data_IF_263540254207
#
_entry.id   IF_263540254207
#
_cell.length_a   1.000
_cell.length_b   1.000
_cell.length_c   1.000
_cell.angle_alpha   90.00
_cell.angle_beta   90.00
_cell.angle_gamma   90.00
#
_symmetry.space_group_name_H-M   'P 1'
#
loop_
_entity.id
_entity.type
_entity.pdbx_description
1 polymer ?
#
# COMPACT_ATOMS: atom_id res chain seq x y z
N UNK A 1 -21.49 -7.56 13.92
CA UNK A 1 -20.63 -7.11 12.30
C UNK A 1 -20.31 -5.85 12.71
N UNK A 2 -18.76 -5.58 13.14
CA UNK A 2 -18.37 -4.25 12.86
C UNK A 2 -18.95 -3.25 11.83
N UNK A 3 -19.18 -2.05 12.16
CA UNK A 3 -19.87 -1.16 11.05
C UNK A 3 -19.05 -0.59 10.22
N UNK A 4 -19.12 -0.73 9.03
CA UNK A 4 -17.87 -0.11 7.81
C UNK A 4 -17.59 1.60 8.19
N UNK A 5 -16.31 1.20 7.86
CA UNK A 5 -15.71 2.69 8.64
C UNK A 5 -16.00 3.26 7.21
N UNK A 6 -16.81 4.86 7.74
CA UNK A 6 -16.91 5.68 6.83
C UNK A 6 -15.52 6.21 6.14
N UNK A 7 -15.20 6.39 5.22
CA UNK A 7 -14.20 6.73 4.29
C UNK A 7 -14.19 8.12 4.81
N UNK A 8 -13.13 8.85 4.69
CA UNK A 8 -12.19 9.81 5.21
C UNK A 8 -12.82 11.06 4.28
N UNK A 9 -12.86 10.86 2.70
CA UNK A 9 -13.67 11.72 1.94
C UNK A 9 -15.03 12.63 2.67
N UNK A 10 -15.74 11.49 2.93
CA UNK A 10 -16.96 11.67 3.62
C UNK A 10 -17.52 12.25 4.67
N UNK A 11 -16.31 11.90 5.67
CA UNK A 11 -16.26 12.77 7.22
C UNK A 11 -15.33 13.99 6.90
N UNK A 12 -14.72 14.30 5.64
CA UNK A 12 -14.39 15.52 5.68
C UNK A 12 -15.24 16.98 4.97
N UNK A 13 -15.94 15.81 3.79
CA UNK A 13 -17.20 16.84 3.15
C UNK A 13 -18.47 16.82 4.32
N UNK A 14 -18.43 16.55 5.49
CA UNK A 14 -19.35 16.25 6.78
C UNK A 14 -18.89 17.70 7.72
N UNK A 15 -17.59 18.04 7.29
CA UNK A 15 -17.42 18.91 8.54
C UNK A 15 -16.96 18.44 9.65
N UNK A 16 -16.70 17.11 9.80
CA UNK A 16 -16.25 16.15 10.80
C UNK A 16 -15.36 16.33 11.62
N UNK A 17 -14.47 16.92 10.32
CA UNK A 17 -12.92 17.08 11.49
C UNK A 17 -12.95 18.52 11.40
N UNK A 18 -13.84 19.65 11.50
CA UNK A 18 -13.93 20.76 12.09
C UNK A 18 -14.70 20.48 13.13
N UNK A 19 -15.75 19.63 13.83
CA UNK A 19 -16.44 19.88 14.75
C UNK A 19 -15.26 18.65 15.62
N UNK A 20 -14.80 17.87 15.27
CA UNK A 20 -13.49 17.03 16.25
C UNK A 20 -12.35 17.05 15.35
N UNK A 21 -11.86 17.64 15.44
CA UNK A 21 -10.01 18.12 15.25
C UNK A 21 -8.93 16.87 15.13
N UNK A 22 -9.45 15.97 16.33
CA UNK A 22 -8.67 14.47 16.91
C UNK A 22 -9.10 13.59 16.07
N UNK A 23 -10.24 13.63 14.90
CA UNK A 23 -10.70 12.52 14.27
C UNK A 23 -9.85 12.62 13.05
N UNK A 24 -8.69 13.79 12.78
CA UNK A 24 -8.34 13.69 11.63
C UNK A 24 -6.60 12.98 12.07
N UNK A 25 -6.64 11.50 11.29
CA UNK A 25 -5.80 10.71 11.56
C UNK A 25 -4.44 12.01 10.77
N UNK A 26 -3.24 11.87 11.89
CA UNK A 26 -1.82 11.88 11.38
C UNK A 26 -1.42 10.06 10.98
N UNK A 27 -0.90 10.48 9.73
CA UNK A 27 -0.67 9.64 8.59
C UNK A 27 1.33 9.03 9.51
N UNK A 28 0.85 7.95 9.57
CA UNK A 28 1.79 7.40 10.36
C UNK A 28 3.09 7.39 9.21
N UNK A 29 4.07 8.53 9.27
CA UNK A 29 5.35 9.40 8.11
C UNK A 29 6.36 7.97 8.44
N UNK A 30 6.23 6.76 8.02
CA UNK A 30 7.28 5.86 7.75
C UNK A 30 8.23 6.39 6.62
N UNK A 31 9.33 6.00 6.35
CA UNK A 31 10.39 6.55 5.63
C UNK A 31 10.10 6.00 4.07
N UNK A 32 10.82 6.25 3.18
CA UNK A 32 10.99 5.99 1.70
C UNK A 32 10.93 4.36 1.66
N UNK A 33 10.32 3.50 1.43
CA UNK A 33 10.77 2.03 0.79
C UNK A 33 11.57 1.86 -0.36
N UNK A 34 12.18 1.30 0.45
CA UNK A 34 13.24 0.94 -0.85
C UNK A 34 13.13 -0.28 -2.02
N UNK A 35 12.77 0.01 -2.89
CA UNK A 35 12.42 -1.37 -3.64
C UNK A 35 13.44 -2.55 -4.02
N UNK A 36 14.61 -1.86 -3.60
CA UNK A 36 15.74 -3.71 -3.92
C UNK A 36 15.49 -4.43 -2.98
N UNK A 37 15.06 -5.86 -4.02
CA UNK A 37 15.46 -7.07 -2.94
C UNK A 37 16.03 -7.26 -2.23
N UNK A 38 15.90 -8.54 -0.73
CA UNK A 38 17.02 -7.99 -0.10
C UNK A 38 18.17 -9.14 -0.55
N UNK A 39 19.41 -8.94 -0.34
CA UNK A 39 20.75 -9.99 -0.87
C UNK A 39 20.51 -11.17 -0.80
N UNK A 40 20.33 -11.75 -0.26
CA UNK A 40 19.87 -13.21 0.41
C UNK A 40 18.66 -13.99 -0.58
N UNK A 41 17.73 -13.08 -1.53
CA UNK A 41 16.94 -14.12 -2.22
C UNK A 41 17.28 -14.50 -3.14
N UNK A 42 16.61 -15.59 -3.26
CA UNK A 42 16.89 -16.63 -4.56
C UNK A 42 16.19 -16.22 -5.58
N UNK A 43 16.16 -16.22 -6.71
CA UNK A 43 16.27 -15.54 -8.17
C UNK A 43 14.65 -16.05 -8.25
N UNK A 44 13.95 -16.96 -7.88
CA UNK A 44 12.33 -16.81 -7.21
C UNK A 44 11.82 -15.61 -7.09
N UNK A 45 12.45 -15.52 -5.95
CA UNK A 45 12.05 -14.47 -4.73
C UNK A 45 12.50 -13.51 -4.98
N UNK A 46 13.38 -12.74 -5.70
CA UNK A 46 13.69 -11.75 -6.67
C UNK A 46 12.20 -11.24 -7.52
N UNK A 47 12.13 -12.44 -8.61
CA UNK A 47 11.03 -12.28 -9.42
C UNK A 47 10.21 -11.61 -9.07
N UNK A 48 9.14 -12.35 -7.99
CA UNK A 48 7.87 -12.05 -7.05
C UNK A 48 8.31 -11.33 -6.49
N UNK A 49 9.66 -10.45 -5.75
CA UNK A 49 9.55 -9.27 -4.65
C UNK A 49 9.12 -8.15 -6.11
N UNK A 50 10.13 -8.25 -7.12
CA UNK A 50 9.91 -7.24 -7.95
C UNK A 50 8.18 -7.36 -8.69
N UNK A 51 7.81 -8.37 -8.72
CA UNK A 51 6.23 -7.88 -8.98
C UNK A 51 5.38 -7.47 -7.71
N UNK A 52 5.71 -7.81 -6.90
CA UNK A 52 4.60 -7.15 -5.84
C UNK A 52 5.18 -5.74 -5.86
N UNK A 53 6.14 -5.08 -6.04
CA UNK A 53 6.18 -3.45 -5.50
C UNK A 53 6.35 -2.81 -7.21
N UNK A 54 6.11 -3.56 -7.90
CA UNK A 54 5.59 -2.91 -9.22
C UNK A 54 4.23 -2.97 -9.52
N UNK A 55 3.69 -3.90 -8.70
CA UNK A 55 1.81 -3.97 -9.43
C UNK A 55 1.45 -2.43 -8.21
N UNK A 56 1.90 -2.19 -7.19
CA UNK A 56 1.31 -0.87 -6.11
C UNK A 56 2.53 0.32 -6.72
N UNK A 57 1.12 1.03 -6.37
CA UNK A 57 1.93 2.45 -6.63
C UNK A 57 2.88 2.85 -5.45
N UNK A 58 3.76 3.53 -5.89
CA UNK A 58 4.51 4.01 -5.23
C UNK A 58 4.59 4.67 -4.02
N UNK A 59 3.34 5.23 -3.88
CA UNK A 59 2.98 5.81 -2.47
C UNK A 59 2.02 5.07 -1.69
N UNK A 60 2.20 3.71 -1.68
CA UNK A 60 1.60 2.74 -1.12
C UNK A 60 2.50 2.21 -0.23
N UNK A 61 3.64 1.86 -0.58
CA UNK A 61 4.82 1.09 0.16
C UNK A 61 5.42 1.98 1.03
N UNK A 62 5.35 1.96 2.33
CA UNK A 62 6.68 2.52 3.30
C UNK A 62 7.53 1.83 3.62
N UNK A 63 8.43 2.41 4.12
CA UNK A 63 9.46 1.29 4.66
C UNK A 63 9.54 0.59 5.83
N UNK A 64 8.40 0.70 6.78
CA UNK A 64 7.92 -0.47 7.85
C UNK A 64 7.33 -1.68 7.07
N UNK A 65 7.00 -1.55 5.69
CA UNK A 65 6.28 -2.61 4.87
C UNK A 65 7.22 -3.51 4.63
N UNK A 66 8.19 -3.25 4.61
CA UNK A 66 9.38 -4.13 3.73
C UNK A 66 9.22 -5.52 4.39
N UNK A 67 8.96 -5.76 5.86
CA UNK A 67 8.82 -7.07 6.01
C UNK A 67 7.71 -7.97 5.54
N UNK A 68 6.21 -7.53 5.42
CA UNK A 68 5.31 -7.57 4.73
C UNK A 68 5.80 -8.22 3.30
N UNK A 69 6.04 -6.92 2.27
CA UNK A 69 6.88 -7.46 1.45
C UNK A 69 7.63 -8.72 1.40
N UNK A 70 8.48 -8.62 1.95
CA UNK A 70 9.77 -10.10 2.46
C UNK A 70 9.02 -11.19 2.35
N UNK A 71 7.94 -11.10 3.59
CA UNK A 71 7.04 -12.58 3.85
C UNK A 71 6.05 -12.90 2.33
N UNK A 72 5.49 -11.92 1.88
CA UNK A 72 4.95 -12.09 0.76
C UNK A 72 5.54 -12.56 -0.27
N UNK A 73 6.59 -12.14 -1.04
CA UNK A 73 7.60 -12.68 -1.39
C UNK A 73 8.14 -13.99 -1.67
N UNK A 74 8.25 -14.10 -0.24
CA UNK A 74 9.06 -15.67 -0.31
C UNK A 74 7.94 -16.88 0.05
N UNK A 75 6.28 -16.66 0.37
CA UNK A 75 5.30 -17.54 0.28
C UNK A 75 4.92 -17.95 -0.83
N UNK A 76 4.87 -16.62 -1.82
CA UNK A 76 4.29 -16.77 -3.14
C UNK A 76 5.03 -17.36 -3.84
N UNK A 77 6.85 -16.99 -3.71
CA UNK A 77 8.00 -17.92 -4.79
C UNK A 77 7.93 -19.30 -4.27
N UNK A 78 7.36 -19.62 -3.26
CA UNK A 78 7.31 -21.18 -2.83
C UNK A 78 6.45 -21.50 -3.11
N UNK A 79 5.30 -21.24 -3.38
CA UNK A 79 4.50 -21.79 -3.40
C UNK A 79 3.59 -21.89 -5.05
N UNK A 80 4.40 -21.19 -5.99
CA UNK A 80 4.73 -21.16 -7.80
C UNK A 80 5.61 -22.61 -7.84
N UNK A 81 6.28 -22.80 -6.56
CA UNK A 81 7.62 -23.80 -6.70
C UNK A 81 7.13 -24.97 -6.91
N UNK A 82 6.26 -25.15 -5.99
CA UNK A 82 5.89 -26.94 -5.73
C UNK A 82 4.51 -27.19 -6.59
N UNK A 83 4.45 -28.37 -6.81
CA UNK A 83 3.45 -28.86 -7.36
C UNK A 83 2.25 -28.79 -7.09
N UNK A 84 1.30 -28.70 -7.87
CA UNK A 84 -0.33 -28.43 -7.51
C UNK A 84 -0.80 -29.21 -6.56
N UNK A 85 -0.44 -30.56 -6.39
CA UNK A 85 -0.44 -31.47 -5.37
C UNK A 85 -0.12 -31.56 -3.95
N UNK A 86 0.65 -30.44 -3.62
CA UNK A 86 1.15 -29.93 -2.85
C UNK A 86 0.90 -28.96 -1.82
N UNK A 87 0.03 -28.12 -2.72
CA UNK A 87 -1.17 -26.93 -2.66
C UNK A 87 -1.86 -27.28 -1.05
N UNK A 88 -1.25 -26.55 -0.03
CA UNK A 88 -2.64 -26.49 0.99
C UNK A 88 -3.39 -25.76 0.58
N UNK A 89 -4.43 -25.66 1.43
CA UNK A 89 -5.37 -24.41 2.05
C UNK A 89 -5.12 -23.76 2.93
N UNK A 90 -4.18 -24.24 3.67
CA UNK A 90 -3.17 -23.16 4.91
C UNK A 90 -2.40 -22.29 4.23
N UNK A 91 -1.49 -22.82 2.78
CA UNK A 91 -0.61 -21.69 2.75
C UNK A 91 -1.27 -20.81 1.60
N UNK A 92 -2.52 -21.25 1.20
CA UNK A 92 -3.41 -20.40 0.40
C UNK A 92 -3.98 -19.56 1.60
N UNK A 93 -4.15 -19.74 2.81
CA UNK A 93 -4.45 -18.82 3.54
C UNK A 93 -3.62 -17.94 3.89
N UNK A 94 -2.68 -18.49 4.22
CA UNK A 94 -1.26 -17.45 4.32
C UNK A 94 -1.05 -16.26 3.85
N UNK A 95 -1.11 -16.67 2.11
CA UNK A 95 -0.90 -15.61 1.17
C UNK A 95 -1.75 -14.95 0.55
N UNK A 96 -3.37 -15.44 1.34
CA UNK A 96 -4.18 -14.65 0.85
C UNK A 96 -4.10 -13.21 2.03
N UNK A 97 -3.85 -13.58 3.45
CA UNK A 97 -3.65 -13.25 4.61
C UNK A 97 -2.48 -12.19 4.55
N UNK A 98 -1.16 -12.11 3.93
CA UNK A 98 -0.07 -11.74 3.51
C UNK A 98 -0.39 -10.40 2.46
N UNK A 99 -1.26 -10.63 0.82
CA UNK A 99 -1.67 -9.54 0.17
C UNK A 99 -2.64 -8.62 0.61
N UNK A 100 -3.35 -9.59 1.80
CA UNK A 100 -4.86 -8.72 2.16
C UNK A 100 -3.68 -7.04 2.86
N UNK A 101 -2.81 -7.32 3.53
CA UNK A 101 -2.16 -6.15 4.43
C UNK A 101 -1.33 -5.57 3.59
N UNK A 102 -0.66 -5.87 2.24
CA UNK A 102 0.02 -5.00 1.35
C UNK A 102 -1.43 -4.54 0.43
N UNK A 103 -2.67 -4.43 0.96
CA UNK A 103 -4.01 -3.64 0.04
C UNK A 103 -4.04 -4.77 -1.37
N UNK A 104 -3.51 -5.52 -1.42
CA UNK A 104 -3.42 -5.88 -2.96
C UNK A 104 -4.98 -6.79 -3.21
N UNK A 105 -5.53 -6.88 -2.14
CA UNK A 105 -6.99 -7.57 -2.53
C UNK A 105 -7.77 -6.15 -3.20
N UNK A 106 -8.94 -6.53 -3.80
CA UNK A 106 -10.19 -5.55 -4.35
C UNK A 106 -10.70 -4.76 -2.80
N UNK A 107 -11.43 -5.33 -1.76
CA UNK A 107 -11.61 -5.27 -0.57
C UNK A 107 -10.15 -4.78 0.18
N UNK A 108 -9.44 -4.79 -0.05
CA UNK A 108 -8.51 -4.00 1.26
C UNK A 108 -7.81 -2.75 0.13
N UNK A 109 -7.74 -2.61 -1.15
CA UNK A 109 -7.70 -1.95 -1.50
C UNK A 109 -8.27 -0.49 -1.45
N UNK A 110 -9.66 -0.57 -1.45
CA UNK A 110 -10.89 0.06 -0.54
C UNK A 110 -10.21 0.95 0.42
N UNK A 111 -8.89 0.72 1.35
CA UNK A 111 -8.82 1.16 2.15
C UNK A 111 -7.44 1.59 2.32
N UNK A 112 -6.60 1.27 1.74
CA UNK A 112 -5.33 1.86 1.29
C UNK A 112 -5.72 3.40 0.33
N UNK A 113 -5.38 3.96 1.55
CA UNK A 113 -5.54 5.53 0.43
C UNK A 113 -4.35 5.89 -0.13
N UNK A 114 -4.24 5.91 -1.27
CA UNK A 114 -3.04 6.58 -1.81
C UNK A 114 -3.09 8.10 -1.88
N UNK A 115 -2.00 8.23 -1.86
CA UNK A 115 -1.60 9.93 -1.59
C UNK A 115 -1.85 10.70 -3.36
N UNK A 116 -3.21 11.39 -2.88
CA UNK A 116 -3.59 11.64 -4.55
C UNK A 116 -2.52 12.94 -4.54
N UNK A 117 -1.76 13.43 -5.53
CA UNK A 117 -0.97 14.36 -5.58
C UNK A 117 -2.01 15.47 -5.73
N UNK A 118 -1.40 16.19 -5.14
CA UNK A 118 -2.22 17.70 -5.69
C UNK A 118 -2.34 18.17 -6.33
N UNK A 119 -3.77 18.87 -6.72
CA UNK A 119 -4.31 18.65 -7.98
C UNK A 119 -3.88 20.06 -8.63
N UNK A 120 -3.03 19.95 -9.47
CA UNK A 120 -2.41 21.26 -10.05
C UNK A 120 -3.36 22.53 -10.32
N UNK A 121 -3.65 23.38 -9.99
CA UNK A 121 -4.76 24.41 -10.39
C UNK A 121 -4.16 25.25 -11.72
N UNK A 122 -4.94 24.93 -13.01
CA UNK A 122 -4.58 24.75 -14.34
C UNK A 122 -4.50 26.72 -14.04
N UNK A 123 -4.95 27.01 -13.61
CA UNK A 123 -5.18 28.77 -13.35
C UNK A 123 -3.86 29.10 -12.54
N UNK A 124 -3.03 28.86 -11.45
CA UNK A 124 -1.98 29.38 -10.90
C UNK A 124 -0.56 28.90 -12.18
N UNK A 125 -0.95 28.17 -13.09
CA UNK A 125 0.12 27.70 -13.81
C UNK A 125 0.17 28.93 -14.71
N UNK A 126 -1.05 29.13 -15.10
CA UNK A 126 -1.22 30.68 -16.45
C UNK A 126 -0.98 31.60 -15.91
N UNK A 127 -0.77 31.85 -14.80
CA UNK A 127 -0.55 33.42 -14.40
C UNK A 127 0.99 33.12 -13.75
N UNK A 128 1.74 31.86 -14.26
CA UNK A 128 3.06 32.24 -13.69
C UNK A 128 3.73 32.08 -12.15
N UNK A 129 3.19 31.66 -11.09
CA UNK A 129 3.46 32.10 -9.74
C UNK A 129 3.78 30.63 -9.76
N UNK A 130 5.26 31.51 -9.75
CA UNK A 130 6.93 31.00 -8.48
C UNK A 130 6.45 29.74 -7.50
N UNK A 131 6.42 29.57 -7.02
CA UNK A 131 6.66 29.09 -5.72
C UNK A 131 7.49 29.21 -4.97
N UNK A 132 7.90 30.72 -4.48
CA UNK A 132 9.23 30.52 -3.59
C UNK A 132 8.75 29.60 -2.13
N UNK A 133 9.63 29.11 -1.86
CA UNK A 133 10.38 28.45 -0.75
C UNK A 133 10.52 28.45 0.39
N UNK A 134 9.51 28.58 1.65
CA UNK A 134 10.25 28.84 3.03
C UNK A 134 9.70 27.52 3.67
#
# INVERSE_FOLDING_TARGET
MPKPRTPSTVLEARGAFDKDPGRRREDFAAGTFDPAPPKYFTVKQKAVWTEIVTALPASVLQATDRIAVELAARLVANFRAQPDSEVTSAQVAQIRTALAVLGMTPADRSRVSATKDAPSNPFLDMMGGSKKAH
#
